data_IF_678576520907
#
_entry.id   IF_678576520907
#
_cell.length_a   1.000
_cell.length_b   1.000
_cell.length_c   1.000
_cell.angle_alpha   90.00
_cell.angle_beta   90.00
_cell.angle_gamma   90.00
#
_symmetry.space_group_name_H-M   'P 1'
#
loop_
_entity.id
_entity.type
_entity.pdbx_description
1 polymer ?
#
# COMPACT_ATOMS: atom_id res chain seq x y z
N UNK A 1 -51.50 12.47 2.93
CA UNK A 1 -50.68 12.57 3.60
C UNK A 1 -49.23 12.79 3.01
N UNK A 2 -48.48 13.61 3.38
CA UNK A 2 -47.29 14.14 2.36
C UNK A 2 -46.33 13.00 2.79
N UNK A 3 -45.30 12.86 1.54
CA UNK A 3 -44.85 11.77 1.83
C UNK A 3 -43.41 12.14 3.12
N UNK A 4 -43.32 13.50 3.43
CA UNK A 4 -42.89 14.08 4.62
C UNK A 4 -43.25 13.87 5.92
N UNK A 5 -44.76 13.94 5.90
CA UNK A 5 -45.85 13.90 6.99
C UNK A 5 -45.50 12.17 7.36
N UNK A 6 -45.22 10.86 6.57
CA UNK A 6 -45.10 9.91 7.03
C UNK A 6 -43.61 9.51 7.19
N UNK A 7 -42.74 10.29 6.49
CA UNK A 7 -41.05 10.09 7.14
C UNK A 7 -40.84 10.51 8.27
N UNK A 8 -41.28 11.77 8.49
CA UNK A 8 -41.21 12.14 9.87
C UNK A 8 -42.24 11.83 11.66
N UNK A 9 -42.69 10.47 11.22
CA UNK A 9 -43.32 9.94 12.41
C UNK A 9 -42.65 9.00 13.66
N UNK A 10 -42.37 9.80 14.93
CA UNK A 10 -42.54 9.35 15.89
C UNK A 10 -41.56 7.90 15.93
N UNK A 11 -42.93 7.36 16.00
CA UNK A 11 -42.33 5.70 16.08
C UNK A 11 -41.76 5.00 15.25
N UNK A 12 -40.97 5.57 13.79
CA UNK A 12 -40.11 5.08 13.04
C UNK A 12 -38.69 5.23 13.57
N UNK A 13 -38.59 6.12 14.58
CA UNK A 13 -37.33 6.90 14.51
C UNK A 13 -37.19 6.65 16.13
N UNK A 14 -38.29 6.46 16.97
CA UNK A 14 -38.38 6.60 18.51
C UNK A 14 -38.60 5.07 19.14
N UNK A 15 -38.78 5.15 20.70
CA UNK A 15 -39.29 4.08 21.34
C UNK A 15 -40.97 4.40 21.19
N UNK A 16 -41.63 3.57 21.22
CA UNK A 16 -42.92 3.87 22.16
C UNK A 16 -43.64 4.87 22.92
N UNK A 17 -44.04 5.79 23.09
CA UNK A 17 -44.59 6.75 23.91
C UNK A 17 -43.25 7.99 23.93
N UNK A 18 -42.01 8.40 23.05
CA UNK A 18 -41.17 9.34 22.95
C UNK A 18 -41.23 9.76 21.60
N UNK A 19 -40.40 11.05 21.29
CA UNK A 19 -40.29 11.65 20.30
C UNK A 19 -39.60 12.84 19.74
N UNK A 20 -40.17 13.87 18.49
CA UNK A 20 -39.32 14.19 18.49
C UNK A 20 -39.02 15.76 19.52
N UNK A 21 -40.27 15.26 20.44
CA UNK A 21 -40.51 16.68 21.31
C UNK A 21 -39.75 16.15 22.48
N UNK A 22 -39.35 15.82 22.43
CA UNK A 22 -38.41 14.99 23.40
C UNK A 22 -36.82 15.37 23.68
N UNK A 23 -36.70 15.68 22.44
CA UNK A 23 -35.74 16.41 21.99
C UNK A 23 -35.21 17.78 21.42
N UNK A 24 -36.52 18.55 22.45
CA UNK A 24 -36.73 20.21 22.64
C UNK A 24 -35.78 20.53 23.79
N UNK A 25 -34.86 21.64 23.48
CA UNK A 25 -34.31 22.16 24.77
C UNK A 25 -35.61 22.76 25.86
N UNK A 26 -35.26 22.16 27.08
CA UNK A 26 -35.98 22.63 28.05
C UNK A 26 -35.44 22.50 30.36
N UNK A 27 -35.01 22.83 30.55
CA UNK A 27 -34.76 22.59 31.56
C UNK A 27 -33.04 22.89 31.89
N UNK A 28 -32.64 24.01 31.44
CA UNK A 28 -31.46 24.66 30.99
C UNK A 28 -30.43 23.29 30.31
N UNK A 29 -31.31 22.18 29.78
CA UNK A 29 -30.79 21.05 29.01
C UNK A 29 -30.82 21.44 27.82
N UNK A 30 -29.57 21.07 26.87
CA UNK A 30 -29.60 21.38 25.78
C UNK A 30 -29.42 19.96 24.65
N UNK A 31 -30.17 19.80 23.73
CA UNK A 31 -30.64 18.50 23.03
C UNK A 31 -29.78 18.81 21.27
N UNK A 32 -29.25 17.93 20.79
CA UNK A 32 -29.00 17.62 18.98
C UNK A 32 -30.10 18.16 18.40
N UNK A 33 -30.19 19.31 17.46
CA UNK A 33 -31.02 19.56 16.56
C UNK A 33 -30.56 19.37 15.08
N UNK A 34 -31.67 19.03 14.17
CA UNK A 34 -31.34 18.64 12.59
C UNK A 34 -30.60 20.11 12.28
N UNK A 35 -31.20 21.29 12.66
CA UNK A 35 -30.60 22.46 12.24
C UNK A 35 -28.75 22.88 12.56
N UNK A 36 -28.50 22.07 13.52
CA UNK A 36 -26.97 22.05 14.07
C UNK A 36 -26.11 21.60 12.83
N UNK A 37 -26.97 20.55 11.76
CA UNK A 37 -25.89 20.15 10.66
C UNK A 37 -25.71 21.14 9.08
N UNK A 38 -26.42 21.71 9.50
CA UNK A 38 -26.11 22.99 8.63
C UNK A 38 -24.15 23.79 8.69
N UNK A 39 -24.21 23.61 10.17
CA UNK A 39 -22.90 24.40 10.45
C UNK A 39 -22.31 23.28 9.62
N UNK A 40 -22.27 21.91 8.57
CA UNK A 40 -21.51 21.12 8.56
C UNK A 40 -20.92 21.94 6.95
N UNK A 41 -21.73 22.26 6.32
CA UNK A 41 -21.01 22.63 5.12
C UNK A 41 -19.84 24.12 4.96
N UNK A 42 -20.55 25.57 6.02
CA UNK A 42 -19.30 26.49 6.31
C UNK A 42 -17.69 25.71 6.82
N UNK A 43 -18.23 24.70 7.49
CA UNK A 43 -16.98 23.82 8.19
C UNK A 43 -16.35 22.96 6.95
N UNK A 44 -17.27 22.59 5.92
CA UNK A 44 -16.34 21.99 4.78
C UNK A 44 -15.69 22.98 3.85
N UNK A 45 -16.10 23.61 3.91
CA UNK A 45 -15.51 24.83 2.89
C UNK A 45 -14.21 24.96 3.70
N UNK A 46 -14.09 25.79 4.97
CA UNK A 46 -12.98 26.09 5.75
C UNK A 46 -12.37 25.08 5.90
N UNK A 47 -12.31 23.60 5.47
CA UNK A 47 -11.37 22.71 5.37
C UNK A 47 -10.33 22.62 3.72
N UNK A 48 -11.82 22.71 2.78
CA UNK A 48 -11.11 22.81 1.66
C UNK A 48 -10.16 24.30 1.54
N UNK A 49 -10.50 25.33 1.78
CA UNK A 49 -9.50 26.86 1.88
C UNK A 49 -8.35 26.08 2.77
N UNK A 50 -8.37 25.34 4.05
CA UNK A 50 -7.02 24.83 4.89
C UNK A 50 -5.91 23.94 4.25
N UNK A 51 -6.94 23.26 3.80
CA UNK A 51 -5.81 22.40 3.09
C UNK A 51 -5.47 22.78 1.69
N UNK A 52 -5.99 23.60 1.15
CA UNK A 52 -5.28 24.13 0.32
C UNK A 52 -3.84 24.97 0.83
N UNK A 53 -3.75 25.91 1.89
CA UNK A 53 -2.94 26.49 2.48
C UNK A 53 -2.09 25.69 2.76
N UNK A 54 -2.08 24.63 3.79
CA UNK A 54 -1.98 23.19 4.20
C UNK A 54 -0.77 22.56 3.13
N UNK A 55 -1.34 22.49 2.10
CA UNK A 55 -0.70 21.37 0.92
C UNK A 55 -0.05 22.46 0.25
N UNK A 56 0.13 23.63 0.34
CA UNK A 56 0.77 24.50 -0.22
C UNK A 56 2.38 25.33 0.37
N UNK A 57 1.88 25.19 1.82
CA UNK A 57 2.51 25.91 2.82
C UNK A 57 3.52 25.01 3.42
N UNK A 58 3.19 23.58 4.48
CA UNK A 58 3.84 23.01 5.52
C UNK A 58 4.00 21.85 4.58
N UNK A 59 3.18 21.01 4.25
CA UNK A 59 3.06 19.46 3.55
C UNK A 59 4.15 19.84 2.11
N UNK A 60 4.44 21.16 1.52
CA UNK A 60 6.19 21.23 0.98
C UNK A 60 6.80 21.33 1.61
N UNK A 61 7.25 21.88 3.08
CA UNK A 61 7.96 21.73 3.60
C UNK A 61 8.61 20.27 4.55
N UNK A 62 7.58 20.05 4.84
CA UNK A 62 7.71 18.96 5.36
C UNK A 62 8.29 17.97 4.35
N UNK A 63 7.43 17.72 3.18
CA UNK A 63 8.39 16.84 1.47
C UNK A 63 9.89 17.56 1.47
N UNK A 64 10.22 18.68 1.62
CA UNK A 64 11.69 18.72 1.98
C UNK A 64 12.30 18.30 2.70
N UNK A 65 11.29 18.77 3.89
CA UNK A 65 12.51 17.77 4.97
C UNK A 65 12.75 16.14 5.01
N UNK A 66 11.50 15.72 4.71
CA UNK A 66 11.71 13.96 5.34
C UNK A 66 12.73 13.62 3.00
N UNK A 67 13.01 14.26 2.18
CA UNK A 67 13.95 14.30 0.96
C UNK A 67 12.75 13.46 0.34
N UNK A 68 11.94 13.88 0.38
CA UNK A 68 10.91 13.21 -0.76
C UNK A 68 11.04 13.41 -2.49
N UNK A 69 11.66 12.61 -3.63
CA UNK A 69 11.55 13.06 -4.55
C UNK A 69 11.03 12.31 -5.75
N UNK A 70 11.21 13.15 -6.58
CA UNK A 70 10.20 12.76 -7.53
C UNK A 70 11.19 12.12 -8.37
N UNK A 71 10.20 11.21 -9.36
CA UNK A 71 10.93 10.47 -9.69
C UNK A 71 10.88 10.70 -11.49
N UNK A 72 11.55 10.92 -11.93
CA UNK A 72 11.51 12.24 -13.67
C UNK A 72 11.30 10.90 -14.20
N UNK A 73 9.85 11.44 -15.19
CA UNK A 73 9.13 10.84 -15.87
C UNK A 73 9.21 11.43 -17.09
N UNK A 74 10.15 10.28 -18.33
CA UNK A 74 10.05 10.70 -19.59
C UNK A 74 8.71 10.97 -20.47
N UNK A 75 8.81 12.42 -20.60
CA UNK A 75 7.50 13.16 -21.28
C UNK A 75 7.04 11.81 -22.45
N UNK A 76 5.87 12.40 -22.88
CA UNK A 76 5.61 11.66 -24.35
C UNK A 76 6.55 12.53 -25.23
N UNK A 77 6.40 12.45 -26.63
CA UNK A 77 7.37 13.51 -27.51
C UNK A 77 6.24 14.42 -28.16
N UNK A 78 5.91 15.72 -28.64
CA UNK A 78 5.05 15.64 -29.41
C UNK A 78 4.20 15.38 -30.46
N UNK A 79 3.05 15.03 -30.43
CA UNK A 79 2.23 14.24 -31.33
C UNK A 79 0.82 14.93 -31.80
N UNK A 80 0.47 16.14 -32.49
CA UNK A 80 -0.99 16.21 -32.53
C UNK A 80 -1.92 14.94 -32.52
N UNK A 81 -1.32 14.41 -33.61
CA UNK A 81 -2.78 13.12 -34.01
C UNK A 81 -2.67 12.27 -32.59
N UNK A 82 -1.33 12.09 -32.23
CA UNK A 82 -1.94 10.97 -30.93
C UNK A 82 -2.43 11.69 -30.02
N UNK A 83 -2.21 13.09 -29.94
CA UNK A 83 -2.78 14.00 -28.72
C UNK A 83 -4.11 14.07 -29.07
N UNK A 84 -4.57 14.10 -29.80
CA UNK A 84 -6.45 14.00 -30.09
C UNK A 84 -6.68 12.90 -29.77
N UNK A 85 -6.19 11.52 -30.48
CA UNK A 85 -6.85 10.70 -29.92
C UNK A 85 -7.14 10.54 -28.85
N UNK A 86 -6.11 10.60 -27.72
CA UNK A 86 -5.62 10.02 -26.02
C UNK A 86 -6.93 11.14 -25.60
N UNK A 87 -7.15 11.71 -26.18
CA UNK A 87 -8.15 12.94 -25.13
C UNK A 87 -9.35 12.37 -25.44
N UNK A 88 -9.67 12.41 -26.91
CA UNK A 88 -10.97 11.94 -27.25
C UNK A 88 -11.71 10.80 -27.79
N UNK A 89 -10.91 9.89 -27.96
CA UNK A 89 -11.31 8.79 -28.46
C UNK A 89 -11.04 7.52 -27.41
N UNK A 90 -9.35 7.02 -27.20
CA UNK A 90 -9.47 5.78 -26.23
C UNK A 90 -7.74 5.93 -25.48
N UNK A 91 -7.54 6.05 -24.08
CA UNK A 91 -5.94 6.41 -23.54
C UNK A 91 -5.53 4.93 -23.64
N UNK A 92 -6.49 3.66 -24.61
CA UNK A 92 -6.04 2.37 -24.37
C UNK A 92 -6.04 1.97 -25.81
N UNK A 93 -5.49 2.66 -26.91
CA UNK A 93 -6.12 1.80 -28.32
C UNK A 93 -6.11 0.37 -28.64
N UNK A 94 -6.90 -0.22 -29.28
CA UNK A 94 -7.02 -1.48 -29.96
C UNK A 94 -5.66 -1.43 -30.92
N UNK A 95 -5.46 -3.10 -31.23
CA UNK A 95 -4.64 -3.16 -32.01
C UNK A 95 -4.51 -2.47 -33.63
N UNK A 96 -5.73 -2.34 -33.95
CA UNK A 96 -6.59 -1.77 -35.49
C UNK A 96 -6.37 -0.47 -35.15
N UNK A 97 -6.43 0.16 -34.21
CA UNK A 97 -6.38 1.73 -33.70
C UNK A 97 -5.08 2.13 -33.84
N UNK A 98 -4.06 1.35 -33.12
CA UNK A 98 -2.57 1.11 -33.65
C UNK A 98 -2.16 1.33 -35.53
N UNK A 99 -2.90 0.60 -36.14
CA UNK A 99 -2.39 0.60 -37.09
C UNK A 99 -3.11 1.56 -37.73
N UNK A 100 -3.94 2.18 -37.70
CA UNK A 100 -4.30 3.33 -38.51
C UNK A 100 -3.52 4.24 -38.20
N UNK A 101 -3.54 4.50 -36.72
CA UNK A 101 -2.64 5.89 -35.79
C UNK A 101 -1.09 5.67 -36.73
N UNK A 102 -0.76 4.34 -36.75
CA UNK A 102 0.75 4.76 -37.22
C UNK A 102 0.68 5.13 -38.81
N UNK A 103 -0.33 5.03 -39.58
CA UNK A 103 -0.22 5.83 -40.82
C UNK A 103 -0.52 7.09 -41.03
N UNK A 104 -1.48 7.74 -39.88
CA UNK A 104 -2.43 9.30 -40.25
C UNK A 104 -0.74 9.60 -39.01
N UNK A 105 0.03 8.95 -38.25
CA UNK A 105 1.17 9.92 -37.42
C UNK A 105 2.39 9.64 -38.40
N UNK A 106 2.59 8.94 -39.39
CA UNK A 106 3.87 8.30 -39.73
C UNK A 106 5.19 7.89 -38.70
N UNK A 107 4.51 7.38 -37.43
CA UNK A 107 5.19 6.39 -36.86
C UNK A 107 5.23 5.46 -36.84
N UNK A 108 6.32 4.51 -36.40
CA UNK A 108 6.12 3.21 -36.06
C UNK A 108 5.08 2.62 -35.13
N UNK A 109 4.30 1.66 -35.15
CA UNK A 109 3.62 0.69 -34.40
C UNK A 109 4.43 0.50 -32.94
N UNK A 110 5.83 0.60 -33.03
CA UNK A 110 6.39 0.55 -31.56
C UNK A 110 6.26 1.92 -30.91
N UNK A 111 6.58 2.84 -32.05
CA UNK A 111 6.95 4.28 -31.18
C UNK A 111 5.31 4.98 -30.75
N UNK A 112 4.19 4.59 -31.62
CA UNK A 112 3.25 4.64 -31.15
C UNK A 112 2.77 4.34 -29.83
N UNK A 113 2.97 2.57 -29.95
CA UNK A 113 3.08 2.21 -28.61
C UNK A 113 3.45 2.58 -27.37
N UNK A 114 5.14 3.13 -27.20
CA UNK A 114 5.84 3.80 -26.37
C UNK A 114 5.42 5.38 -26.46
N UNK A 115 4.71 6.02 -27.63
CA UNK A 115 4.17 7.02 -26.56
C UNK A 115 2.83 7.14 -25.99
N UNK A 116 1.94 6.40 -26.25
CA UNK A 116 0.43 5.90 -25.41
C UNK A 116 1.59 5.78 -23.53
N UNK A 117 2.10 5.03 -23.66
CA UNK A 117 2.46 4.19 -22.77
C UNK A 117 3.23 5.70 -21.78
N UNK A 118 3.78 6.40 -22.68
CA UNK A 118 4.66 7.73 -21.49
C UNK A 118 3.82 8.28 -21.28
N UNK A 119 2.38 8.81 -22.22
CA UNK A 119 1.57 9.50 -22.33
C UNK A 119 0.72 9.34 -20.94
N UNK A 120 0.54 8.19 -21.26
CA UNK A 120 -0.26 7.36 -19.50
C UNK A 120 0.22 7.46 -18.41
N UNK A 121 1.48 7.62 -18.61
CA UNK A 121 2.58 7.62 -17.23
C UNK A 121 2.50 8.72 -17.09
N UNK A 122 2.43 10.26 -17.89
CA UNK A 122 2.76 11.67 -17.45
C UNK A 122 1.41 12.42 -16.61
N UNK A 123 -0.02 11.33 -17.25
CA UNK A 123 -1.30 11.92 -16.10
C UNK A 123 -1.12 10.80 -14.75
N UNK A 124 0.08 9.85 -14.28
CA UNK A 124 0.31 9.32 -12.89
C UNK A 124 0.16 10.76 -11.80
N UNK A 125 -0.50 10.80 -10.92
CA UNK A 125 -0.07 11.36 -9.82
C UNK A 125 1.22 11.86 -9.64
N UNK A 126 2.12 12.83 -9.05
CA UNK A 126 3.30 12.90 -8.74
C UNK A 126 3.50 12.66 -7.06
N UNK A 127 4.86 12.01 -6.90
CA UNK A 127 4.38 11.37 -5.49
C UNK A 127 4.40 12.61 -4.26
N UNK A 128 5.11 13.85 -4.64
CA UNK A 128 5.22 15.05 -4.14
C UNK A 128 3.55 15.30 -3.55
N UNK A 129 2.41 14.78 -4.89
CA UNK A 129 1.12 15.34 -4.61
C UNK A 129 0.52 14.00 -3.79
N UNK A 130 1.14 12.58 -4.06
CA UNK A 130 0.25 11.86 -2.60
C UNK A 130 0.75 12.25 -1.63
N UNK A 131 2.40 12.89 -1.07
CA UNK A 131 2.79 13.02 0.17
C UNK A 131 1.48 14.03 1.08
N UNK A 132 1.33 15.19 0.18
CA UNK A 132 0.46 16.56 0.45
C UNK A 132 -0.74 15.64 0.66
N UNK A 133 -1.40 15.04 0.14
CA UNK A 133 -2.68 14.37 0.28
C UNK A 133 -2.75 13.60 1.45
N UNK A 134 -1.34 12.66 1.68
CA UNK A 134 -1.09 11.95 3.19
C UNK A 134 -1.40 12.80 4.45
N UNK A 135 -0.03 13.98 4.29
CA UNK A 135 0.01 14.59 5.27
C UNK A 135 -1.11 15.49 5.44
N UNK A 136 -1.63 15.88 5.11
CA UNK A 136 -3.31 16.65 5.30
C UNK A 136 -4.19 15.69 6.23
N UNK A 137 -4.23 14.39 5.63
CA UNK A 137 -4.97 13.54 6.15
C UNK A 137 -4.56 13.31 7.82
N UNK A 138 -3.36 12.70 7.74
CA UNK A 138 -2.31 12.71 8.95
C UNK A 138 -2.67 13.68 9.94
N UNK A 139 -2.39 14.90 10.12
CA UNK A 139 -2.78 15.99 10.40
C UNK A 139 -4.00 15.86 11.43
N UNK A 140 -5.01 15.94 10.05
CA UNK A 140 -6.58 15.97 10.26
C UNK A 140 -6.79 14.51 11.64
N UNK A 141 -6.51 13.75 11.24
CA UNK A 141 -6.94 12.43 11.99
C UNK A 141 -6.19 12.25 13.16
N UNK A 142 -4.94 12.83 13.42
CA UNK A 142 -4.17 12.73 14.29
C UNK A 142 -4.69 13.80 15.59
N UNK A 143 -5.15 15.23 15.25
CA UNK A 143 -5.95 15.82 16.09
C UNK A 143 -7.54 15.52 16.33
N UNK A 144 -7.85 14.64 15.29
CA UNK A 144 -9.17 14.71 15.47
C UNK A 144 -8.78 13.20 16.68
N UNK A 145 -8.27 12.28 16.54
CA UNK A 145 -8.02 11.24 17.74
C UNK A 145 -7.54 12.33 18.95
N UNK A 146 -6.75 13.29 19.02
CA UNK A 146 -6.61 13.69 20.37
C UNK A 146 -7.59 14.19 21.02
N UNK A 147 -8.86 15.20 20.38
CA UNK A 147 -9.30 15.57 20.54
C UNK A 147 -10.95 14.73 21.20
N UNK A 148 -10.65 13.95 20.24
CA UNK A 148 -12.20 12.95 20.71
C UNK A 148 -11.82 12.08 22.03
N UNK A 149 -10.47 11.67 22.22
CA UNK A 149 -10.02 11.04 23.64
C UNK A 149 -10.52 12.26 24.68
N UNK A 150 -9.95 13.70 24.46
CA UNK A 150 -9.83 14.57 25.40
C UNK A 150 -11.69 14.77 25.53
N UNK A 151 -12.76 14.54 24.93
CA UNK A 151 -13.82 15.00 24.54
C UNK A 151 -14.15 13.89 25.66
N UNK A 152 -13.82 12.21 25.46
CA UNK A 152 -14.31 10.91 26.04
C UNK A 152 -13.84 10.50 27.50
N UNK A 153 -12.59 10.81 27.49
CA UNK A 153 -12.08 10.02 29.05
C UNK A 153 -12.46 9.73 29.89
N UNK A 154 -12.82 11.32 30.14
CA UNK A 154 -13.55 11.72 31.37
C UNK A 154 -14.78 10.85 31.40
N UNK A 155 -15.92 10.09 30.49
CA UNK A 155 -17.12 9.71 30.64
C UNK A 155 -17.44 8.70 30.93
N UNK A 156 -18.40 8.47 31.58
CA UNK A 156 -18.83 7.19 32.11
C UNK A 156 -18.71 6.14 31.22
N UNK A 157 -19.40 6.45 29.48
CA UNK A 157 -19.92 5.84 28.73
C UNK A 157 -18.31 5.11 27.75
N UNK A 158 -17.08 5.74 28.02
CA UNK A 158 -16.11 5.33 27.66
C UNK A 158 -15.58 4.19 28.37
N UNK A 159 -16.05 3.53 29.63
CA UNK A 159 -15.80 2.71 30.38
C UNK A 159 -16.70 1.52 30.65
N UNK A 160 -18.02 1.56 30.67
CA UNK A 160 -19.30 1.23 30.99
C UNK A 160 -20.27 1.45 29.08
N UNK A 161 -20.42 -0.19 28.50
CA UNK A 161 -20.79 0.70 27.00
C UNK A 161 -22.23 0.50 27.41
N UNK A 162 -23.06 0.09 28.45
CA UNK A 162 -24.39 0.46 29.12
C UNK A 162 -25.03 1.82 28.70
N UNK A 163 -24.02 2.82 29.74
CA UNK A 163 -24.47 4.09 29.71
C UNK A 163 -24.19 4.49 28.25
N UNK A 164 -23.87 4.19 27.25
CA UNK A 164 -24.68 4.76 25.83
C UNK A 164 -25.65 4.43 25.76
N UNK A 165 -26.47 3.89 26.40
CA UNK A 165 -27.88 4.33 26.30
C UNK A 165 -28.89 4.41 27.20
N UNK A 166 -28.29 4.77 28.66
CA UNK A 166 -28.64 4.80 30.07
C UNK A 166 -29.14 6.51 29.52
N UNK A 167 -30.78 6.59 30.31
CA UNK A 167 -31.54 7.74 29.36
C UNK A 167 -31.45 8.39 27.86
N UNK A 168 -31.64 6.91 27.57
CA UNK A 168 -31.82 7.22 25.83
C UNK A 168 -33.57 7.67 25.86
N UNK A 169 -33.96 8.22 24.98
CA UNK A 169 -33.08 9.19 23.93
C UNK A 169 -32.85 10.68 24.49
N UNK A 170 -33.13 10.83 25.69
CA UNK A 170 -32.70 12.40 26.26
C UNK A 170 -31.72 12.29 27.04
N UNK A 171 -31.04 12.43 26.12
CA UNK A 171 -29.61 12.78 26.36
C UNK A 171 -29.41 14.31 26.25
N UNK A 172 -28.64 14.69 27.26
CA UNK A 172 -27.99 16.19 27.23
C UNK A 172 -26.81 16.49 26.62
N UNK A 173 -26.64 17.25 25.49
CA UNK A 173 -25.63 17.61 24.74
C UNK A 173 -24.58 18.36 25.33
N UNK A 174 -23.60 17.71 25.48
CA UNK A 174 -21.80 18.35 25.79
C UNK A 174 -21.75 19.34 24.59
N UNK A 175 -20.88 20.56 25.32
CA UNK A 175 -20.51 21.42 24.07
C UNK A 175 -19.34 20.66 23.44
N UNK A 176 -18.32 19.69 24.04
CA UNK A 176 -17.40 18.94 23.68
C UNK A 176 -18.01 18.08 22.14
N UNK A 177 -19.04 17.13 22.56
CA UNK A 177 -19.38 16.77 21.92
C UNK A 177 -20.03 17.32 20.59
N UNK A 178 -20.87 18.55 20.67
CA UNK A 178 -21.27 19.01 19.86
C UNK A 178 -20.04 19.32 19.08
N UNK A 179 -19.09 19.96 19.37
CA UNK A 179 -17.81 20.21 18.65
C UNK A 179 -16.80 19.10 17.85
N UNK A 180 -16.95 17.86 18.54
CA UNK A 180 -15.86 16.52 17.91
C UNK A 180 -17.32 16.68 16.57
N UNK A 181 -18.39 16.15 16.52
CA UNK A 181 -19.28 15.34 15.67
C UNK A 181 -19.24 16.54 14.47
N UNK A 182 -18.94 17.86 14.73
CA UNK A 182 -19.45 19.09 13.95
C UNK A 182 -18.01 19.33 13.05
N UNK A 183 -16.99 19.18 13.51
CA UNK A 183 -15.78 19.13 12.81
C UNK A 183 -15.39 17.82 12.48
N UNK A 184 -15.53 16.59 13.02
CA UNK A 184 -15.50 15.35 12.00
C UNK A 184 -16.05 15.54 11.04
N UNK A 185 -17.44 15.29 10.46
CA UNK A 185 -19.02 15.53 9.78
C UNK A 185 -18.51 16.90 9.05
N UNK A 186 -18.02 17.99 9.04
CA UNK A 186 -17.25 18.59 8.34
C UNK A 186 -15.97 18.67 7.52
N UNK A 187 -15.42 17.89 7.77
CA UNK A 187 -14.21 17.02 7.44
C UNK A 187 -14.63 15.51 6.28
N UNK A 188 -15.58 15.27 6.56
CA UNK A 188 -15.94 13.86 6.12
C UNK A 188 -16.88 14.44 4.63
N UNK A 189 -17.38 15.72 4.73
CA UNK A 189 -18.05 16.67 3.92
C UNK A 189 -17.09 16.49 2.88
N UNK A 190 -15.90 17.24 3.25
CA UNK A 190 -14.89 18.12 2.89
C UNK A 190 -13.57 17.14 1.85
N UNK A 191 -13.66 16.12 2.34
CA UNK A 191 -13.55 14.91 1.74
C UNK A 191 -14.07 14.02 0.57
N UNK A 192 -15.56 14.16 0.65
CA UNK A 192 -16.23 13.95 -0.35
C UNK A 192 -16.63 14.68 -1.25
N UNK A 193 -16.01 16.05 -1.39
CA UNK A 193 -16.20 17.43 -2.45
C UNK A 193 -14.60 16.97 -2.94
N UNK A 194 -13.64 16.73 -2.38
CA UNK A 194 -12.61 16.62 -2.74
C UNK A 194 -11.83 14.96 -3.58
N UNK A 195 -12.50 14.63 -3.41
CA UNK A 195 -13.00 13.04 -4.27
C UNK A 195 -12.76 12.87 -5.57
N UNK A 196 -13.01 13.94 -6.70
CA UNK A 196 -13.03 13.98 -7.69
C UNK A 196 -11.59 14.22 -8.01
N UNK A 197 -10.98 15.47 -7.32
CA UNK A 197 -9.90 15.63 -7.80
C UNK A 197 -8.81 14.91 -6.90
N UNK A 198 -8.86 14.24 -5.77
CA UNK A 198 -7.79 13.25 -5.36
C UNK A 198 -7.15 12.03 -6.36
N UNK A 199 -6.04 11.77 -5.87
CA UNK A 199 -5.69 10.47 -6.72
C UNK A 199 -6.57 9.26 -5.92
N UNK A 200 -7.08 8.95 -7.30
CA UNK A 200 -8.02 7.85 -7.22
C UNK A 200 -7.02 6.39 -7.13
N UNK A 201 -7.88 6.03 -6.06
CA UNK A 201 -6.96 4.20 -5.54
C UNK A 201 -8.04 3.17 -6.46
N UNK A 202 -6.97 1.78 -6.07
CA UNK A 202 -7.88 0.59 -6.61
C UNK A 202 -9.25 0.67 -6.12
N UNK A 203 -9.56 0.65 -4.85
CA UNK A 203 -10.40 0.59 -3.74
C UNK A 203 -11.43 1.77 -3.48
N UNK A 204 -11.37 2.53 -5.00
CA UNK A 204 -11.89 3.65 -4.85
C UNK A 204 -13.54 3.48 -4.73
N UNK A 205 -14.12 2.43 -5.15
CA UNK A 205 -15.72 2.63 -5.45
C UNK A 205 -15.67 2.31 -3.61
N UNK A 206 -15.15 1.08 -2.99
CA UNK A 206 -15.77 0.55 -1.21
C UNK A 206 -15.16 1.78 -0.54
N UNK A 207 -13.98 2.88 -0.85
CA UNK A 207 -13.86 3.77 -0.12
C UNK A 207 -15.16 5.08 -0.36
N UNK A 208 -15.86 5.26 -1.72
CA UNK A 208 -17.08 6.16 -1.89
C UNK A 208 -18.21 5.15 -1.20
N UNK A 209 -18.35 4.08 -0.86
CA UNK A 209 -19.46 3.44 -0.05
C UNK A 209 -19.11 3.51 1.18
N UNK A 210 -18.36 3.06 1.82
CA UNK A 210 -17.76 3.88 3.49
C UNK A 210 -18.35 5.21 3.56
N UNK A 211 -17.42 6.31 2.90
CA UNK A 211 -17.77 7.81 3.09
C UNK A 211 -19.11 8.21 2.72
N UNK A 212 -20.04 7.52 2.54
CA UNK A 212 -21.28 7.68 2.34
C UNK A 212 -22.65 7.76 3.63
N UNK A 213 -21.69 5.71 4.06
CA UNK A 213 -22.03 4.71 5.40
C UNK A 213 -21.87 5.76 6.43
N UNK A 214 -20.61 6.05 6.25
CA UNK A 214 -20.18 6.94 7.89
C UNK A 214 -20.67 8.16 7.68
N UNK A 215 -20.80 9.63 6.61
CA UNK A 215 -21.51 10.62 6.47
C UNK A 215 -22.98 10.32 7.27
N UNK A 216 -23.88 9.19 6.33
CA UNK A 216 -25.08 9.03 6.98
C UNK A 216 -25.32 8.15 8.51
N UNK A 217 -24.58 7.66 8.91
CA UNK A 217 -24.43 7.48 10.38
C UNK A 217 -24.10 8.52 11.00
N UNK A 218 -23.17 9.59 10.67
CA UNK A 218 -22.58 10.27 11.83
C UNK A 218 -24.17 11.01 12.22
N UNK A 219 -24.44 11.93 10.72
CA UNK A 219 -25.32 12.66 10.61
C UNK A 219 -26.99 11.74 11.67
N UNK A 220 -26.84 10.77 11.08
CA UNK A 220 -28.08 10.03 11.93
C UNK A 220 -28.32 9.87 13.27
N UNK A 221 -26.88 9.49 13.90
CA UNK A 221 -26.76 9.38 15.04
C UNK A 221 -26.66 10.79 15.67
N UNK A 222 -26.47 11.59 15.09
CA UNK A 222 -27.12 13.13 15.67
C UNK A 222 -28.80 13.40 15.59
N UNK A 223 -28.64 13.45 14.46
CA UNK A 223 -30.68 13.49 14.43
C UNK A 223 -31.42 12.68 15.23
N UNK A 224 -30.76 11.33 15.83
CA UNK A 224 -32.09 10.73 16.92
C UNK A 224 -31.07 10.51 17.97
N UNK A 225 -30.53 11.61 18.48
CA UNK A 225 -30.08 11.49 19.35
C UNK A 225 -28.61 10.12 19.76
N UNK A 226 -28.39 9.62 19.25
CA UNK A 226 -26.91 8.62 19.87
C UNK A 226 -25.77 9.06 19.67
N UNK A 227 -25.29 10.36 20.21
CA UNK A 227 -24.74 10.96 20.57
C UNK A 227 -23.32 10.43 21.50
N UNK A 228 -23.95 9.46 22.26
CA UNK A 228 -22.66 8.68 23.23
C UNK A 228 -22.34 7.58 22.06
N UNK A 229 -23.26 6.67 21.63
CA UNK A 229 -22.71 6.20 20.21
C UNK A 229 -22.22 6.36 19.76
N UNK A 230 -22.43 7.51 18.77
CA UNK A 230 -21.41 7.79 17.64
C UNK A 230 -20.43 8.12 18.04
N UNK A 231 -20.00 8.77 19.07
CA UNK A 231 -18.60 9.76 19.42
C UNK A 231 -17.54 8.67 19.92
N UNK A 232 -17.81 7.63 20.47
CA UNK A 232 -17.47 6.19 20.46
C UNK A 232 -17.11 5.81 19.42
N UNK A 233 -18.11 5.43 18.55
CA UNK A 233 -17.61 4.85 17.11
C UNK A 233 -16.31 6.20 16.17
N UNK A 234 -16.82 7.20 16.40
CA UNK A 234 -15.97 7.97 15.54
C UNK A 234 -14.54 7.84 16.33
N UNK A 235 -14.13 7.93 17.39
CA UNK A 235 -13.28 7.64 18.27
C UNK A 235 -12.18 6.31 17.97
N UNK A 236 -12.96 5.26 18.36
CA UNK A 236 -12.45 4.24 17.30
C UNK A 236 -12.50 4.27 16.49
N UNK A 237 -12.58 4.83 15.34
CA UNK A 237 -12.75 4.79 13.75
C UNK A 237 -11.02 5.57 13.67
N UNK A 238 -10.99 6.58 14.29
CA UNK A 238 -9.18 7.78 14.33
C UNK A 238 -8.59 7.00 14.69
N UNK A 239 -8.61 6.23 15.69
CA UNK A 239 -7.58 5.65 16.16
C UNK A 239 -6.45 4.98 15.44
N UNK A 240 -6.58 4.00 14.33
CA UNK A 240 -5.57 3.71 13.35
C UNK A 240 -5.13 4.55 12.42
N UNK A 241 -6.08 5.77 11.71
CA UNK A 241 -5.97 6.13 10.50
C UNK A 241 -4.94 7.15 10.09
N UNK A 242 -4.81 8.09 11.53
CA UNK A 242 -3.41 8.61 11.60
C UNK A 242 -1.97 8.02 11.12
N UNK A 243 -2.00 6.37 11.90
CA UNK A 243 -1.14 5.68 11.24
C UNK A 243 -0.87 4.86 9.97
N UNK A 244 -1.92 5.04 9.80
CA UNK A 244 -1.86 4.16 8.11
C UNK A 244 -1.39 5.54 7.50
N UNK A 245 -1.58 7.36 7.20
CA UNK A 245 -1.58 8.10 6.61
C UNK A 245 0.10 8.32 6.65
N UNK A 246 0.46 8.04 7.96
CA UNK A 246 1.68 8.41 8.31
C UNK A 246 2.56 7.33 7.80
N UNK A 247 2.53 6.02 7.62
CA UNK A 247 3.03 4.96 6.78
C UNK A 247 3.29 5.22 5.38
N UNK A 248 2.20 5.79 5.21
CA UNK A 248 2.11 6.35 3.50
C UNK A 248 3.25 7.74 3.37
N UNK A 249 3.53 8.43 4.23
CA UNK A 249 4.16 9.57 4.07
C UNK A 249 5.24 9.08 4.14
N UNK A 250 6.30 8.03 5.17
CA UNK A 250 7.16 7.63 5.12
C UNK A 250 7.49 6.85 3.71
N UNK A 251 6.79 5.98 3.57
CA UNK A 251 6.97 5.30 2.00
C UNK A 251 7.35 6.05 1.01
N UNK A 252 6.39 7.51 0.83
CA UNK A 252 6.75 8.33 -0.39
C UNK A 252 8.59 8.85 -0.15
N UNK A 253 8.64 9.12 1.28
CA UNK A 253 10.08 9.50 1.68
C UNK A 253 11.18 8.28 1.71
N UNK A 254 10.62 7.15 0.91
CA UNK A 254 11.84 5.95 0.75
C UNK A 254 12.06 4.95 1.90
N UNK A 255 11.87 5.69 3.17
CA UNK A 255 11.93 5.25 4.37
C UNK A 255 11.00 3.83 4.85
N UNK A 256 11.87 2.52 4.15
CA UNK A 256 11.23 1.34 4.30
C UNK A 256 10.62 0.81 5.44
N UNK A 257 12.07 1.36 6.53
CA UNK A 257 12.18 0.66 7.37
C UNK A 257 11.09 1.07 8.56
N UNK A 258 11.08 2.28 8.61
CA UNK A 258 10.08 2.92 9.56
C UNK A 258 8.39 2.94 8.76
N UNK A 259 8.76 3.14 7.58
CA UNK A 259 7.45 2.77 6.62
C UNK A 259 6.53 1.17 7.35
N UNK A 260 7.66 0.08 6.97
CA UNK A 260 7.02 -0.75 7.93
C UNK A 260 6.96 -1.24 8.79
N UNK A 261 7.38 -0.63 10.08
CA UNK A 261 6.93 -0.69 11.69
C UNK A 261 5.43 0.26 11.81
N UNK A 262 5.62 1.65 11.04
CA UNK A 262 4.17 2.07 11.61
C UNK A 262 2.99 0.86 10.77
N UNK A 263 3.50 0.49 9.41
CA UNK A 263 2.68 -0.20 8.92
C UNK A 263 1.85 -1.06 10.23
N UNK A 264 3.14 -2.04 10.63
CA UNK A 264 2.52 -3.04 11.37
C UNK A 264 1.61 -2.53 12.77
N UNK A 265 2.38 -1.45 13.41
CA UNK A 265 1.29 -0.81 14.55
C UNK A 265 -0.12 -0.81 14.04
N UNK A 266 0.26 0.03 12.30
CA UNK A 266 -0.86 0.61 12.24
C UNK A 266 -2.28 -0.58 11.83
N UNK A 267 -1.53 -1.76 11.85
CA UNK A 267 -2.62 -3.19 11.30
C UNK A 267 -2.91 -3.55 12.70
N UNK A 268 -2.47 -3.76 13.52
CA UNK A 268 -2.31 -4.22 15.15
C UNK A 268 -3.54 -3.35 15.31
N UNK A 269 -3.39 -2.40 15.35
CA UNK A 269 -4.51 -1.24 16.24
C UNK A 269 -5.86 -1.13 15.22
N UNK A 270 -5.61 -1.35 13.75
CA UNK A 270 -6.99 -1.52 13.01
C UNK A 270 -7.63 -2.71 13.40
N UNK A 271 -7.15 -3.77 13.98
CA UNK A 271 -7.65 -4.97 13.94
C UNK A 271 -8.18 -5.18 15.36
N UNK A 272 -7.32 -4.24 16.37
CA UNK A 272 -8.21 -3.87 17.65
C UNK A 272 -9.32 -3.15 17.74
N UNK A 273 -9.01 -2.15 17.19
CA UNK A 273 -10.48 -0.94 17.19
C UNK A 273 -11.67 -1.78 16.45
N UNK A 274 -11.23 -1.97 14.72
CA UNK A 274 -12.26 -2.32 14.19
C UNK A 274 -12.70 -3.54 13.97
N UNK A 275 -12.25 -4.37 14.55
CA UNK A 275 -12.21 -6.03 14.34
C UNK A 275 -12.78 -7.12 16.12
N UNK A 276 -12.07 -6.10 16.83
CA UNK A 276 -12.26 -6.54 18.37
C UNK A 276 -13.28 -5.58 18.78
N UNK A 277 -12.86 -4.53 19.08
CA UNK A 277 -13.45 -3.53 19.96
C UNK A 277 -15.16 -2.92 19.34
N UNK A 278 -15.08 -2.58 18.55
CA UNK A 278 -15.94 -2.24 17.67
C UNK A 278 -17.31 -3.61 17.46
N UNK A 279 -17.09 -4.53 17.17
CA UNK A 279 -18.15 -6.26 16.74
C UNK A 279 -18.64 -6.42 18.15
N UNK A 280 -17.40 -6.23 19.13
CA UNK A 280 -18.19 -6.82 20.23
C UNK A 280 -18.37 -6.32 21.83
N UNK A 281 -17.79 -4.74 21.43
CA UNK A 281 -18.28 -4.19 22.48
C UNK A 281 -19.86 -3.10 22.06
N UNK A 282 -18.89 -2.12 20.95
CA UNK A 282 -20.01 -1.34 20.52
C UNK A 282 -20.91 -1.94 19.89
N UNK A 283 -20.97 -2.65 18.72
CA UNK A 283 -21.80 -3.41 18.02
C UNK A 283 -23.08 -4.31 18.67
N UNK A 284 -22.04 -5.46 19.33
CA UNK A 284 -22.98 -6.08 20.65
C UNK A 284 -23.89 -5.18 21.52
N UNK A 285 -23.66 -4.23 22.04
CA UNK A 285 -24.28 -2.94 23.08
C UNK A 285 -25.40 -2.75 22.12
N UNK A 286 -25.14 -2.03 20.79
CA UNK A 286 -26.14 -1.51 20.02
C UNK A 286 -27.29 -2.43 19.62
N UNK A 287 -26.72 -3.49 19.69
CA UNK A 287 -27.71 -4.25 19.16
C UNK A 287 -28.55 -5.35 20.02
N UNK A 288 -28.09 -5.46 21.04
CA UNK A 288 -28.68 -6.24 22.63
C UNK A 288 -29.63 -5.68 23.34
N UNK A 289 -28.48 -4.06 24.01
CA UNK A 289 -29.19 -3.78 24.89
C UNK A 289 -30.59 -2.92 24.68
N UNK A 290 -30.54 -2.05 23.68
CA UNK A 290 -31.94 -1.38 23.25
C UNK A 290 -33.19 -2.26 23.50
N UNK A 291 -32.86 -3.54 23.30
CA UNK A 291 -33.97 -4.84 23.11
C UNK A 291 -34.48 -4.76 24.60
N UNK A 292 -33.71 -5.04 25.77
CA UNK A 292 -33.68 -5.03 26.78
C UNK A 292 -35.07 -4.05 27.57
N UNK A 293 -34.88 -2.44 26.53
CA UNK A 293 -35.28 -1.59 27.41
C UNK A 293 -36.67 -0.97 26.20
N UNK A 294 -36.45 -1.75 24.78
CA UNK A 294 -37.44 -0.99 24.19
C UNK A 294 -37.89 -2.23 22.91
N UNK A 295 -38.97 -2.36 22.40
CA UNK A 295 -39.38 -2.83 21.18
C UNK A 295 -38.56 -2.14 20.20
N UNK A 296 -38.51 -3.20 18.82
CA UNK A 296 -37.31 -2.90 17.86
C UNK A 296 -38.09 -1.65 17.11
N UNK A 297 -37.54 -0.75 16.21
CA UNK A 297 -38.08 0.03 15.67
C UNK A 297 -37.39 0.45 14.36
N UNK A 298 -37.74 1.16 13.73
CA UNK A 298 -36.51 1.44 12.44
C UNK A 298 -35.40 2.13 12.19
N UNK A 299 -35.53 3.16 13.39
CA UNK A 299 -34.32 3.86 13.37
C UNK A 299 -32.96 2.66 14.15
N UNK A 300 -33.64 1.77 15.13
CA UNK A 300 -32.65 0.83 15.53
C UNK A 300 -32.06 0.15 14.30
N UNK A 301 -32.93 -0.56 13.69
CA UNK A 301 -32.16 -1.55 12.40
C UNK A 301 -31.86 -0.90 11.34
N UNK A 302 -32.07 0.57 11.60
CA UNK A 302 -31.13 1.52 10.20
C UNK A 302 -29.68 2.09 10.90
N UNK A 303 -29.91 2.39 12.25
CA UNK A 303 -28.55 2.41 12.45
C UNK A 303 -27.06 1.46 12.34
N UNK A 304 -27.82 0.10 13.08
CA UNK A 304 -27.34 -1.14 13.25
C UNK A 304 -27.07 -1.76 12.05
N UNK A 305 -27.93 -1.25 10.87
CA UNK A 305 -27.33 -1.77 9.33
C UNK A 305 -25.90 -0.93 8.86
N UNK A 306 -26.43 0.27 8.59
CA UNK A 306 -25.09 1.30 8.65
C UNK A 306 -23.89 0.76 8.78
N UNK A 307 -23.91 0.67 10.75
CA UNK A 307 -22.63 -0.16 11.28
C UNK A 307 -22.41 -1.43 10.64
N UNK A 308 -23.33 -2.72 10.42
CA UNK A 308 -22.87 -3.77 9.56
C UNK A 308 -22.62 -3.57 8.29
N UNK A 309 -23.10 -2.57 7.33
CA UNK A 309 -22.03 -2.54 6.17
C UNK A 309 -20.49 -1.81 6.33
N UNK A 310 -20.32 -1.13 7.66
CA UNK A 310 -19.09 -0.79 8.00
C UNK A 310 -18.42 -1.45 8.39
N UNK A 311 -18.71 -2.50 9.50
CA UNK A 311 -17.87 -3.75 9.62
C UNK A 311 -17.24 -4.76 8.63
N UNK A 312 -18.73 -4.91 7.32
CA UNK A 312 -18.37 -5.71 6.66
C UNK A 312 -17.17 -5.36 5.90
N UNK A 313 -16.66 -3.76 5.38
CA UNK A 313 -15.89 -3.26 4.51
C UNK A 313 -14.35 -3.12 5.36
N UNK A 314 -14.77 -3.41 6.91
CA UNK A 314 -13.15 -3.01 7.89
C UNK A 314 -12.92 -4.74 7.65
N UNK A 315 -13.64 -5.74 7.55
CA UNK A 315 -13.44 -6.87 7.28
C UNK A 315 -12.57 -7.27 5.75
N UNK A 316 -13.45 -6.68 5.09
CA UNK A 316 -12.74 -6.66 3.43
C UNK A 316 -10.89 -5.98 3.51
N UNK A 317 -11.12 -4.49 4.51
CA UNK A 317 -9.68 -4.08 4.05
C UNK A 317 -8.82 -4.69 5.45
N UNK A 318 -9.52 -5.67 6.53
CA UNK A 318 -8.51 -6.23 7.65
C UNK A 318 -7.47 -7.30 6.70
N UNK A 319 -8.23 -7.96 5.60
CA UNK A 319 -7.91 -8.88 4.81
C UNK A 319 -6.59 -8.38 3.77
N UNK A 320 -6.92 -7.24 3.13
CA UNK A 320 -5.34 -6.96 2.11
C UNK A 320 -4.70 -5.99 3.44
N UNK A 321 -4.70 -5.56 3.88
CA UNK A 321 -3.89 -4.85 5.35
C UNK A 321 -3.27 -6.32 5.93
N UNK A 322 -3.60 -7.57 5.77
CA UNK A 322 -2.90 -8.95 6.84
C UNK A 322 -2.22 -9.15 5.48
N UNK A 323 -2.91 -9.24 3.99
CA UNK A 323 -1.93 -9.83 3.10
C UNK A 323 -0.28 -9.17 2.25
N UNK A 324 -1.31 -7.66 3.18
CA UNK A 324 0.72 -6.68 2.72
C UNK A 324 1.45 -6.73 4.18
N UNK A 325 1.15 -6.75 5.71
CA UNK A 325 1.78 -7.47 6.20
C UNK A 325 2.65 -8.58 6.04
N UNK A 326 2.09 -9.69 6.01
CA UNK A 326 2.54 -11.25 5.78
C UNK A 326 3.78 -10.86 4.53
N UNK A 327 3.60 -9.98 3.60
CA UNK A 327 4.93 -9.45 2.79
C UNK A 327 6.20 -8.83 3.62
N UNK A 328 5.78 -8.28 4.83
CA UNK A 328 6.55 -7.39 5.51
C UNK A 328 7.88 -8.50 6.55
N UNK A 329 7.33 -9.83 6.47
CA UNK A 329 7.91 -10.80 7.46
C UNK A 329 9.03 -11.04 6.88
N UNK A 330 9.78 -11.38 8.06
CA UNK A 330 11.30 -11.54 7.61
C UNK A 330 11.44 -12.92 6.85
N UNK A 331 11.48 -13.36 5.73
CA UNK A 331 11.22 -14.72 5.28
C UNK A 331 10.90 -14.60 4.04
N UNK A 332 9.77 -13.86 4.14
CA UNK A 332 8.68 -14.11 2.63
C UNK A 332 9.30 -12.65 1.55
N UNK A 333 11.21 -13.15 1.78
CA UNK A 333 11.33 -12.10 0.18
C UNK A 333 10.91 -13.35 -0.99
N UNK A 334 10.17 -12.91 -1.36
CA UNK A 334 9.49 -12.86 -2.91
C UNK A 334 10.70 -12.15 -3.80
N UNK A 335 11.65 -12.73 -4.21
CA UNK A 335 12.77 -12.61 -5.28
C UNK A 335 11.88 -12.48 -5.84
N UNK A 336 11.46 -11.12 -6.77
CA UNK A 336 10.77 -10.77 -7.75
C UNK A 336 10.68 -11.84 -9.06
N UNK A 337 10.00 -12.98 -9.16
CA UNK A 337 9.96 -13.75 -10.01
C UNK A 337 8.74 -12.86 -11.09
N UNK A 338 9.70 -12.46 -12.29
CA UNK A 338 8.53 -11.24 -13.16
C UNK A 338 7.57 -11.83 -13.27
N UNK A 339 6.59 -11.85 -13.60
CA UNK A 339 5.34 -11.65 -13.78
C UNK A 339 4.58 -12.50 -14.97
N UNK A 340 5.49 -13.70 -15.46
CA UNK A 340 5.13 -14.81 -16.13
C UNK A 340 5.59 -15.58 -15.61
N UNK A 341 5.17 -16.39 -14.64
CA UNK A 341 5.24 -17.77 -14.36
C UNK A 341 5.04 -18.66 -15.45
N UNK A 342 5.98 -18.91 -16.37
CA UNK A 342 6.06 -20.14 -17.67
C UNK A 342 5.74 -21.74 -16.84
N UNK A 343 4.62 -22.05 -16.93
CA UNK A 343 4.21 -23.71 -16.41
C UNK A 343 5.14 -24.48 -16.08
N UNK A 344 5.20 -24.73 -14.94
CA UNK A 344 6.65 -26.04 -14.61
C UNK A 344 6.22 -26.55 -15.82
N UNK A 345 7.10 -26.98 -16.79
CA UNK A 345 7.61 -27.90 -17.89
C UNK A 345 6.88 -28.08 -19.04
N UNK A 346 6.36 -27.56 -19.71
CA UNK A 346 5.55 -27.46 -20.98
C UNK A 346 6.62 -28.62 -21.62
N UNK A 347 6.17 -30.31 -21.66
CA UNK A 347 6.90 -30.90 -22.97
C UNK A 347 6.30 -30.19 -24.14
N UNK A 348 7.44 -29.56 -25.05
CA UNK A 348 7.84 -29.60 -26.28
C UNK A 348 7.76 -30.50 -27.18
N UNK A 349 6.57 -31.28 -27.57
CA UNK A 349 6.91 -32.06 -28.78
C UNK A 349 7.34 -31.43 -30.26
N UNK A 350 8.68 -30.80 -29.95
CA UNK A 350 9.27 -30.67 -31.44
C UNK A 350 10.00 -31.45 -32.37
N UNK A 351 9.34 -31.02 -33.82
CA UNK A 351 9.88 -32.25 -34.82
C UNK A 351 10.25 -31.27 -35.63
N UNK A 352 11.56 -31.28 -36.13
CA UNK A 352 12.08 -31.09 -37.29
C UNK A 352 12.84 -31.87 -38.14
N UNK A 353 12.45 -31.45 -39.11
CA UNK A 353 12.59 -32.91 -40.35
C UNK A 353 12.10 -33.68 -40.54
N UNK A 354 11.30 -34.02 -39.84
CA UNK A 354 10.58 -35.42 -39.08
C UNK A 354 11.28 -36.14 -38.49
N UNK A 355 12.24 -35.76 -37.95
CA UNK A 355 13.02 -36.23 -36.13
C UNK A 355 12.46 -35.09 -35.51
N UNK A 356 12.09 -36.13 -34.14
CA UNK A 356 11.65 -35.55 -32.92
C UNK A 356 12.85 -35.33 -32.11
N UNK A 357 12.60 -34.02 -31.62
CA UNK A 357 13.96 -33.15 -30.84
C UNK A 357 13.74 -33.84 -29.15
N UNK A 358 14.17 -35.16 -28.74
CA UNK A 358 14.70 -35.27 -27.42
C UNK A 358 14.86 -34.12 -26.04
N UNK A 359 14.11 -34.13 -25.08
CA UNK A 359 14.42 -32.89 -24.62
C UNK A 359 15.09 -33.46 -23.00
N UNK A 360 16.50 -33.30 -23.30
CA UNK A 360 17.53 -33.40 -22.25
C UNK A 360 17.51 -32.06 -21.34
N UNK A 361 17.56 -33.13 -20.09
CA UNK A 361 17.75 -31.78 -18.69
C UNK A 361 19.40 -31.30 -18.57
N UNK A 362 20.28 -31.56 -19.54
CA UNK A 362 21.38 -31.06 -19.45
C UNK A 362 21.86 -31.74 -20.73
N UNK A 363 22.62 -30.83 -21.49
CA UNK A 363 23.68 -30.79 -22.44
C UNK A 363 24.72 -29.92 -22.63
N UNK A 364 25.56 -30.39 -23.52
CA UNK A 364 27.27 -30.18 -23.56
C UNK A 364 27.19 -29.16 -24.68
N UNK A 365 27.40 -28.03 -24.80
CA UNK A 365 27.28 -26.89 -26.16
C UNK A 365 28.81 -26.43 -25.92
N UNK A 366 29.57 -26.88 -26.51
CA UNK A 366 30.63 -26.18 -27.09
C UNK A 366 32.18 -25.93 -25.64
N UNK A 367 31.62 -27.66 -24.94
CA UNK A 367 32.74 -27.20 -23.80
C UNK A 367 32.26 -27.33 -22.35
N UNK A 368 30.67 -26.83 -22.52
CA UNK A 368 30.20 -26.30 -20.95
C UNK A 368 28.98 -27.28 -20.91
N UNK A 369 28.80 -27.46 -19.39
CA UNK A 369 27.12 -28.38 -19.47
C UNK A 369 26.51 -27.07 -19.04
N UNK A 370 25.29 -27.32 -19.52
CA UNK A 370 24.14 -26.70 -19.70
C UNK A 370 22.96 -27.47 -19.00
N UNK A 371 22.50 -26.71 -17.99
CA UNK A 371 20.59 -27.47 -17.71
C UNK A 371 19.59 -26.77 -18.73
N UNK A 372 18.63 -27.23 -18.11
CA UNK A 372 17.34 -27.25 -18.64
C UNK A 372 16.71 -25.37 -18.73
N UNK A 373 17.62 -25.21 -18.30
CA UNK A 373 17.23 -23.45 -17.08
C UNK A 373 17.95 -22.24 -18.20
N UNK A 374 19.14 -23.38 -19.51
CA UNK A 374 20.22 -22.34 -19.54
C UNK A 374 21.12 -22.22 -18.33
N UNK A 375 21.52 -22.87 -17.24
CA UNK A 375 21.84 -22.36 -16.32
C UNK A 375 23.42 -23.36 -16.42
N UNK A 376 24.51 -22.73 -16.04
CA UNK A 376 25.76 -23.20 -15.79
C UNK A 376 26.51 -23.92 -14.30
N UNK A 377 24.86 -23.87 -13.53
CA UNK A 377 25.83 -24.21 -12.13
C UNK A 377 26.32 -25.36 -12.03
N UNK A 378 25.73 -26.86 -12.61
CA UNK A 378 26.76 -27.90 -12.59
C UNK A 378 27.61 -27.88 -12.93
N UNK A 379 28.35 -26.80 -14.39
CA UNK A 379 29.54 -26.81 -15.05
C UNK A 379 30.37 -26.42 -14.27
N UNK A 380 29.95 -25.28 -13.14
CA UNK A 380 30.57 -24.90 -11.98
C UNK A 380 31.13 -25.47 -10.91
N UNK A 381 30.07 -26.36 -10.73
CA UNK A 381 30.43 -27.53 -9.54
C UNK A 381 31.07 -28.49 -9.83
N UNK A 382 31.82 -28.85 -11.28
CA UNK A 382 32.25 -29.87 -11.92
C UNK A 382 33.69 -29.35 -12.09
N UNK A 383 33.45 -28.18 -12.37
CA UNK A 383 35.13 -27.30 -12.49
C UNK A 383 35.65 -27.14 -10.87
N UNK A 384 34.68 -26.39 -9.99
CA UNK A 384 35.11 -26.28 -8.59
C UNK A 384 35.79 -27.63 -8.09
N UNK A 385 35.55 -28.49 -8.09
CA UNK A 385 35.59 -29.79 -7.81
C UNK A 385 36.52 -30.79 -8.55
N UNK A 386 36.99 -30.21 -10.00
CA UNK A 386 38.50 -30.31 -10.58
C UNK A 386 39.85 -29.63 -10.08
N UNK A 387 39.22 -28.19 -9.80
CA UNK A 387 40.29 -27.53 -9.40
C UNK A 387 40.83 -27.72 -7.66
N UNK A 388 39.97 -28.28 -6.84
CA UNK A 388 39.89 -28.62 -5.68
C UNK A 388 40.75 -30.22 -6.06
N UNK A 389 40.73 -30.86 -6.18
CA UNK A 389 41.46 -32.60 -6.50
C UNK A 389 42.91 -31.80 -7.20
N UNK A 390 43.11 -30.81 -8.44
CA UNK A 390 44.45 -30.54 -9.03
C UNK A 390 45.23 -29.83 -7.24
N UNK A 391 44.63 -28.75 -6.61
CA UNK A 391 44.98 -28.35 -5.35
C UNK A 391 45.85 -29.20 -4.58
N UNK A 392 44.36 -30.18 -4.23
CA UNK A 392 45.16 -31.55 -3.07
C UNK A 392 45.83 -31.66 -3.53
N UNK A 393 46.38 -32.41 -4.83
CA UNK A 393 47.68 -33.01 -5.32
C UNK A 393 48.50 -32.19 -4.85
N UNK A 394 48.41 -31.02 -5.80
CA UNK A 394 49.86 -30.17 -5.34
C UNK A 394 50.41 -29.55 -3.73
N UNK A 395 49.31 -29.68 -3.32
CA UNK A 395 49.71 -29.55 -1.64
C UNK A 395 50.24 -31.08 -1.28
N UNK A 396 49.87 -31.84 -1.76
CA UNK A 396 50.58 -33.18 -1.12
C UNK A 396 52.13 -33.46 -1.80
N UNK A 397 52.30 -33.13 -3.37
CA UNK A 397 53.68 -33.06 -3.84
C UNK A 397 54.50 -31.85 -3.08
N UNK A 398 53.93 -30.98 -2.41
CA UNK A 398 54.52 -29.64 -2.36
C UNK A 398 55.98 -29.81 -1.17
N UNK A 399 56.24 -31.50 -0.53
CA UNK A 399 56.74 -31.77 -0.20
C UNK A 399 58.54 -31.60 -0.65
N UNK A 400 58.06 -32.40 -2.53
CA UNK A 400 59.11 -32.28 -2.81
C UNK A 400 58.89 -31.22 -4.40
N UNK A 401 58.48 -30.23 -4.17
CA UNK A 401 58.74 -28.97 -5.40
C UNK A 401 59.37 -27.47 -4.30
N UNK A 402 59.97 -27.05 -4.81
CA UNK A 402 60.51 -25.74 -4.39
C UNK A 402 59.21 -24.77 -4.16
N UNK A 403 59.57 -23.61 -3.06
CA UNK A 403 58.34 -22.92 -2.80
C UNK A 403 57.97 -21.73 -4.15
N UNK A 404 58.83 -21.68 -4.86
CA UNK A 404 58.74 -21.00 -6.00
C UNK A 404 57.77 -22.14 -7.59
N UNK A 405 58.15 -23.04 -6.96
CA UNK A 405 57.17 -24.20 -8.23
C UNK A 405 56.33 -24.35 -7.71
N UNK A 406 55.67 -24.34 -6.32
CA UNK A 406 54.80 -24.90 -5.83
C UNK A 406 53.88 -23.47 -5.94
N UNK A 407 54.39 -22.15 -5.89
CA UNK A 407 53.66 -20.65 -6.22
C UNK A 407 53.15 -20.88 -7.63
N UNK A 408 54.12 -21.33 -8.54
CA UNK A 408 53.49 -21.14 -9.70
C UNK A 408 53.15 -22.14 -10.69
N UNK A 409 52.64 -23.34 -10.06
CA UNK A 409 51.34 -24.33 -10.09
C UNK A 409 50.02 -23.55 -9.56
N UNK A 410 50.35 -23.25 -8.66
CA UNK A 410 48.92 -23.13 -7.80
C UNK A 410 48.28 -21.63 -8.93
N UNK A 411 49.18 -20.75 -9.30
CA UNK A 411 48.53 -19.70 -9.58
C UNK A 411 48.65 -19.94 -11.45
N UNK A 412 49.13 -20.78 -12.13
CA UNK A 412 48.83 -21.33 -13.34
C UNK A 412 47.33 -22.25 -13.27
N UNK A 413 46.90 -23.06 -12.55
CA UNK A 413 45.62 -23.66 -12.35
C UNK A 413 44.68 -22.92 -12.04
N UNK A 414 44.49 -21.78 -11.23
CA UNK A 414 43.68 -20.92 -10.50
C UNK A 414 43.76 -19.75 -12.26
N UNK A 415 44.36 -19.23 -12.60
CA UNK A 415 44.19 -18.28 -13.49
C UNK A 415 43.72 -19.00 -14.92
N UNK A 416 44.42 -20.43 -15.66
CA UNK A 416 43.35 -20.85 -16.93
C UNK A 416 42.06 -21.30 -16.58
N UNK A 417 41.43 -21.36 -15.19
CA UNK A 417 39.99 -21.46 -14.69
C UNK A 417 39.65 -19.91 -14.78
N UNK A 418 40.15 -18.88 -14.49
CA UNK A 418 39.78 -17.61 -14.45
C UNK A 418 39.52 -17.39 -15.03
N UNK A 419 41.05 -17.13 -16.77
CA UNK A 419 40.61 -16.18 -17.93
C UNK A 419 38.86 -17.15 -18.85
N UNK A 420 39.05 -18.12 -18.35
CA UNK A 420 37.66 -19.07 -18.95
C UNK A 420 36.55 -18.34 -18.35
N UNK A 421 36.49 -17.83 -16.91
CA UNK A 421 35.57 -17.74 -16.34
C UNK A 421 34.73 -15.65 -17.28
N UNK A 422 35.74 -15.18 -17.45
CA UNK A 422 35.88 -14.06 -18.40
C UNK A 422 34.91 -14.18 -19.77
N UNK A 423 34.69 -15.07 -20.01
CA UNK A 423 33.53 -15.42 -21.31
C UNK A 423 31.96 -15.11 -20.35
N UNK A 424 31.99 -15.45 -18.78
CA UNK A 424 30.88 -16.05 -18.63
C UNK A 424 30.32 -14.84 -17.53
N UNK A 425 31.12 -13.43 -17.57
CA UNK A 425 30.86 -12.44 -16.78
C UNK A 425 29.04 -11.48 -16.89
N UNK A 426 28.08 -12.14 -18.23
CA UNK A 426 26.77 -11.72 -18.35
C UNK A 426 26.17 -12.38 -17.05
N UNK A 427 26.15 -13.10 -16.34
CA UNK A 427 24.97 -14.24 -15.91
C UNK A 427 25.54 -14.56 -14.22
N UNK A 428 26.61 -14.30 -13.37
CA UNK A 428 26.96 -15.33 -12.23
C UNK A 428 26.23 -13.87 -11.07
N UNK A 429 25.44 -14.47 -10.58
CA UNK A 429 25.14 -13.84 -9.29
C UNK A 429 26.00 -13.95 -8.16
N UNK A 430 25.65 -12.36 -6.88
CA UNK A 430 27.03 -12.00 -6.37
C UNK A 430 27.23 -13.16 -5.01
N UNK A 431 26.41 -14.09 -4.80
CA UNK A 431 26.82 -15.46 -4.21
C UNK A 431 28.00 -15.98 -4.38
N UNK A 432 28.18 -16.16 -5.89
CA UNK A 432 29.25 -17.49 -6.44
C UNK A 432 30.44 -16.51 -5.95
N UNK A 433 30.56 -15.19 -6.06
CA UNK A 433 32.13 -14.23 -5.62
C UNK A 433 32.37 -14.20 -4.03
N UNK A 434 31.20 -14.62 -3.22
CA UNK A 434 31.43 -14.58 -1.74
C UNK A 434 32.82 -15.84 -1.68
N UNK A 435 31.96 -16.66 -2.05
CA UNK A 435 33.25 -18.59 -2.16
C UNK A 435 34.94 -17.47 -2.61
N UNK A 436 34.71 -17.38 -3.78
CA UNK A 436 35.85 -16.74 -4.01
C UNK A 436 36.92 -16.00 -3.35
N UNK A 437 36.32 -14.55 -2.30
CA UNK A 437 36.20 -13.88 -1.41
C UNK A 437 36.86 -14.92 -0.45
N UNK A 438 36.08 -15.14 0.05
CA UNK A 438 36.52 -16.70 1.25
C UNK A 438 37.92 -17.07 1.29
N UNK A 439 38.08 -17.38 -0.16
CA UNK A 439 39.49 -18.11 -0.63
C UNK A 439 40.57 -17.15 -0.80
N UNK A 440 40.12 -16.15 -0.99
CA UNK A 440 41.17 -14.68 -0.77
C UNK A 440 41.78 -14.52 0.54
N UNK A 441 41.41 -14.61 1.18
CA UNK A 441 41.45 -14.11 2.75
C UNK A 441 42.73 -15.13 3.64
N UNK A 442 43.22 -16.17 2.71
CA UNK A 442 44.77 -16.94 2.99
C UNK A 442 45.49 -16.69 1.97
N UNK A 443 46.07 -15.58 1.01
CA UNK A 443 46.90 -15.27 0.01
C UNK A 443 48.25 -14.50 0.43
N UNK A 444 49.06 -14.43 0.38
CA UNK A 444 49.87 -13.51 0.43
C UNK A 444 49.81 -12.34 -0.14
N UNK A 445 50.48 -10.68 0.50
CA UNK A 445 49.65 -9.67 -0.12
C UNK A 445 50.18 -9.07 -1.21
N UNK A 446 50.99 -10.05 -2.04
CA UNK A 446 51.51 -9.28 -3.01
C UNK A 446 51.03 -9.84 -4.46
N UNK A 447 50.39 -11.02 -4.25
CA UNK A 447 48.95 -11.51 -5.20
C UNK A 447 47.86 -10.66 -5.30
N UNK A 448 47.76 -9.63 -4.12
CA UNK A 448 46.58 -8.69 -3.53
C UNK A 448 46.63 -7.97 -5.07
N UNK A 449 47.69 -7.08 -5.48
CA UNK A 449 47.92 -5.78 -5.89
C UNK A 449 47.49 -6.65 -7.88
N UNK A 450 47.89 -7.39 -8.44
CA UNK A 450 47.96 -7.48 -9.65
C UNK A 450 45.97 -8.36 -9.55
N UNK A 451 45.52 -9.23 -8.59
CA UNK A 451 44.07 -9.32 -9.11
C UNK A 451 42.81 -8.19 -8.44
N UNK A 452 43.18 -7.20 -7.82
CA UNK A 452 42.85 -6.06 -8.04
C UNK A 452 42.62 -5.47 -8.88
N UNK A 453 43.78 -4.95 -9.95
CA UNK A 453 44.18 -4.59 -11.08
C UNK A 453 42.89 -5.38 -12.29
N UNK A 454 42.94 -6.53 -12.50
CA UNK A 454 42.34 -7.24 -13.23
C UNK A 454 40.61 -7.22 -12.91
N UNK A 455 40.26 -7.15 -11.36
CA UNK A 455 39.16 -7.10 -11.19
C UNK A 455 38.28 -6.03 -11.42
N UNK A 456 39.06 -4.95 -11.13
CA UNK A 456 38.74 -2.96 -11.24
C UNK A 456 38.62 -3.14 -12.74
N UNK A 457 39.74 -3.52 -14.06
CA UNK A 457 39.55 -3.64 -15.12
C UNK A 457 38.25 -4.01 -15.84
N UNK A 458 37.58 -4.99 -15.59
CA UNK A 458 36.55 -5.97 -15.69
C UNK A 458 35.09 -5.14 -15.07
N UNK A 459 35.45 -4.23 -14.45
CA UNK A 459 33.94 -3.22 -13.73
C UNK A 459 33.88 -2.11 -14.32
N UNK A 460 34.46 -1.51 -15.73
CA UNK A 460 33.20 -0.64 -16.22
C UNK A 460 33.68 -0.51 -17.91
N UNK A 461 32.81 -0.24 -18.64
CA UNK A 461 31.58 0.71 -19.07
C UNK A 461 30.25 0.50 -19.02
N UNK A 462 29.26 1.15 -18.46
CA UNK A 462 29.32 2.99 -18.77
C UNK A 462 27.87 3.20 -17.16
N UNK A 463 28.76 4.12 -16.44
CA UNK A 463 28.24 5.01 -15.51
C UNK A 463 28.17 6.45 -16.13
N UNK A 464 27.87 6.92 -16.96
CA UNK A 464 27.55 8.91 -16.71
C UNK A 464 26.33 8.68 -16.79
#
# INVERSE_FOLDING_TARGET
>A
MELSDWVWQDRLWFPAGLGWADLKDRDGLVFAKGSDLWVIFPIAVCFLIIRQIFERTVAVKLASLLRVREKPRVRAAPNTTLEFYFCNASKFPSQSSVEELTKQSGCSVRQVQRWFRRRRNQERPSQIKKFREASWRFTFYLLAFIAGLGALIDKPWFYDMEEMWNGFPTLPLLPSQYWYYMIELGFYISLLFSVATDVKRKDFKEQIVHHVATILLISFSWLVNYIRAGTLIMLVHDASDYLLESAKMFNYAEWRKTCNYIFILFAAVFILTRLVILPFWILHTTWVYPLTIYPPFFGFYFFNGLLLVLQCLHIFWAVLILRMAIKFLPGNVRIHKPKHSLNPKPQLNLVINHVEIEQVEMTKLLGVTLDCKLSWSKHIDAGVAKMGRSLSIIKRCSAALTTLSTRACRTCLVLLHLDCSVMWSGATKKENCNWLRTAQHDWPLDVHRELILIICMSISPDSK
#
